data_IF_440915773350
#
_entry.id   IF_440915773350
#
_cell.length_a   1.000
_cell.length_b   1.000
_cell.length_c   1.000
_cell.angle_alpha   90.00
_cell.angle_beta   90.00
_cell.angle_gamma   90.00
#
_symmetry.space_group_name_H-M   'P 1'
#
loop_
_entity.id
_entity.type
_entity.pdbx_description
1 polymer ?
#
# COMPACT_ATOMS: atom_id res chain seq x y z
N UNK A 1 -46.27 3.11 73.50
CA UNK A 1 -44.73 2.73 73.39
C UNK A 1 -44.24 2.78 71.69
N UNK A 2 -42.90 3.45 71.78
CA UNK A 2 -42.32 3.89 70.40
C UNK A 2 -41.21 2.57 70.21
N UNK A 3 -40.72 2.26 68.91
CA UNK A 3 -40.03 1.67 68.35
C UNK A 3 -39.88 2.15 66.97
N UNK A 4 -38.36 3.21 67.30
CA UNK A 4 -37.70 3.77 65.81
C UNK A 4 -37.04 3.40 64.90
N UNK A 5 -37.41 3.67 63.55
CA UNK A 5 -36.72 3.16 62.89
C UNK A 5 -36.47 3.41 61.40
N UNK A 6 -35.57 4.69 60.69
CA UNK A 6 -36.07 4.75 59.17
C UNK A 6 -35.20 4.47 58.34
N UNK A 7 -35.51 3.46 57.55
CA UNK A 7 -34.54 3.02 56.61
C UNK A 7 -35.06 3.75 55.15
N UNK A 8 -34.08 4.89 54.79
CA UNK A 8 -33.91 5.02 53.90
C UNK A 8 -33.73 4.58 52.55
N UNK A 9 -34.36 4.34 51.64
CA UNK A 9 -33.99 3.88 50.04
C UNK A 9 -33.63 4.79 49.79
N UNK A 10 -32.50 4.15 49.54
CA UNK A 10 -31.14 4.94 48.46
C UNK A 10 -31.44 4.73 47.17
N UNK A 11 -31.76 5.60 46.43
CA UNK A 11 -31.93 5.08 45.19
C UNK A 11 -30.56 5.35 44.98
N UNK A 12 -29.45 4.54 43.99
CA UNK A 12 -28.36 4.02 43.35
C UNK A 12 -29.27 4.16 41.84
N UNK A 13 -28.49 5.47 41.16
CA UNK A 13 -28.69 5.12 39.36
C UNK A 13 -27.10 4.43 39.26
N UNK A 14 -26.91 3.77 39.03
CA UNK A 14 -25.52 3.15 38.63
C UNK A 14 -25.76 3.38 37.50
N UNK A 15 -25.61 4.47 36.75
CA UNK A 15 -25.03 4.94 35.20
C UNK A 15 -23.31 4.60 35.27
N UNK A 16 -23.14 3.24 35.07
CA UNK A 16 -22.03 3.00 34.17
C UNK A 16 -21.33 3.44 32.95
N UNK A 17 -20.81 4.80 32.88
CA UNK A 17 -20.47 5.44 31.76
C UNK A 17 -19.51 4.36 31.23
N UNK A 18 -20.11 3.75 30.00
CA UNK A 18 -19.18 3.10 28.84
C UNK A 18 -17.91 3.84 28.45
N UNK A 19 -16.57 4.08 29.72
CA UNK A 19 -15.77 4.78 28.76
C UNK A 19 -14.89 3.97 27.84
N UNK A 20 -15.63 4.34 25.96
CA UNK A 20 -15.18 3.98 25.18
C UNK A 20 -13.32 4.35 24.81
N UNK A 21 -13.00 3.67 25.75
CA UNK A 21 -11.50 3.57 25.41
C UNK A 21 -11.16 4.09 24.23
N UNK A 22 -10.74 4.88 23.70
CA UNK A 22 -9.69 5.02 22.29
C UNK A 22 -8.57 4.43 22.56
N UNK A 23 -8.22 3.26 21.93
CA UNK A 23 -7.27 2.27 22.30
C UNK A 23 -6.79 2.41 21.21
N UNK A 24 -5.27 3.21 20.57
CA UNK A 24 -5.10 3.00 19.33
C UNK A 24 -5.41 1.57 18.54
N UNK A 25 -5.76 1.77 17.73
CA UNK A 25 -6.29 0.99 16.76
C UNK A 25 -5.25 0.44 15.49
N UNK A 26 -4.58 -0.56 16.45
CA UNK A 26 -3.61 -1.21 15.53
C UNK A 26 -4.86 -1.96 14.27
N UNK A 27 -3.95 -1.71 13.18
CA UNK A 27 -4.69 -2.16 12.04
C UNK A 27 -5.26 -3.32 12.39
N UNK A 28 -6.80 -3.51 12.10
CA UNK A 28 -6.83 -4.64 12.38
C UNK A 28 -6.89 -5.85 11.80
N UNK A 29 -7.43 -7.18 12.23
CA UNK A 29 -7.32 -8.52 11.69
C UNK A 29 -7.93 -8.18 10.09
N UNK A 30 -9.29 -7.12 10.61
CA UNK A 30 -10.45 -6.93 9.40
C UNK A 30 -9.45 -6.11 8.06
N UNK A 31 -8.61 -5.33 7.98
CA UNK A 31 -7.71 -4.29 7.80
C UNK A 31 -7.05 -5.49 6.64
N UNK A 32 -6.38 -6.60 7.34
CA UNK A 32 -5.66 -7.46 7.07
C UNK A 32 -6.57 -8.43 5.79
N UNK A 33 -7.67 -8.58 6.25
CA UNK A 33 -8.19 -9.65 5.33
C UNK A 33 -8.48 -9.31 3.87
N UNK A 34 -8.06 -7.59 3.95
CA UNK A 34 -8.20 -7.07 2.82
C UNK A 34 -7.06 -7.34 1.67
N UNK A 35 -6.31 -7.56 2.14
CA UNK A 35 -4.59 -7.63 2.09
C UNK A 35 -4.09 -9.37 1.39
N UNK A 36 -4.55 -10.04 2.64
CA UNK A 36 -4.24 -11.45 2.33
C UNK A 36 -4.79 -12.45 1.26
N UNK A 37 -6.17 -12.49 0.13
CA UNK A 37 -6.01 -12.81 -0.90
C UNK A 37 -4.61 -12.18 -2.04
N UNK A 38 -4.06 -11.72 -2.01
CA UNK A 38 -3.42 -11.15 -2.86
C UNK A 38 -1.93 -12.00 -2.58
N UNK A 39 -1.78 -11.81 -1.26
CA UNK A 39 -0.40 -12.84 -1.07
C UNK A 39 -0.05 -14.17 -1.54
N UNK A 40 1.28 -13.86 -2.68
CA UNK A 40 1.33 -14.98 -3.50
C UNK A 40 2.62 -14.80 -4.40
N UNK A 41 3.12 -15.49 -5.44
CA UNK A 41 3.88 -15.04 -6.22
C UNK A 41 3.09 -14.23 -7.24
N UNK A 42 3.85 -13.86 -8.73
CA UNK A 42 3.08 -13.10 -9.69
C UNK A 42 4.12 -12.67 -10.41
N UNK A 43 3.49 -12.95 -11.68
CA UNK A 43 4.22 -12.78 -12.89
C UNK A 43 3.48 -11.89 -13.84
N UNK A 44 4.84 -10.88 -14.20
CA UNK A 44 3.95 -9.71 -15.08
C UNK A 44 4.92 -10.04 -16.57
N UNK A 45 4.24 -9.12 -18.15
CA UNK A 45 4.73 -9.15 -18.44
C UNK A 45 4.16 -7.80 -19.27
N UNK A 46 4.69 -6.61 -19.78
CA UNK A 46 4.52 -5.25 -20.23
C UNK A 46 5.37 -4.84 -20.86
N UNK A 47 4.84 -3.71 -21.20
CA UNK A 47 5.74 -2.74 -22.47
C UNK A 47 6.18 -1.45 -21.96
N UNK A 48 7.30 -0.97 -22.07
CA UNK A 48 7.84 0.53 -21.80
C UNK A 48 7.98 0.91 -22.59
N UNK A 49 7.07 2.27 -22.83
CA UNK A 49 7.67 3.29 -23.87
C UNK A 49 8.66 4.42 -23.36
N UNK A 50 9.38 4.56 -24.26
CA UNK A 50 10.38 5.43 -23.90
C UNK A 50 10.56 5.95 -26.02
N UNK A 51 11.90 6.44 -25.82
CA UNK A 51 12.30 6.82 -27.47
C UNK A 51 12.36 5.92 -27.99
N UNK A 52 12.55 4.15 -27.11
CA UNK A 52 12.30 2.85 -28.18
C UNK A 52 11.24 1.94 -26.95
N UNK A 53 10.25 1.24 -27.64
CA UNK A 53 9.83 0.31 -27.14
C UNK A 53 10.39 -0.85 -27.08
N UNK A 54 10.30 -1.33 -25.51
CA UNK A 54 10.81 -2.34 -24.56
C UNK A 54 9.97 -3.66 -24.13
N UNK A 55 10.25 -4.63 -23.84
CA UNK A 55 9.57 -5.26 -23.54
C UNK A 55 10.18 -5.84 -21.97
N UNK A 56 9.01 -5.84 -21.11
CA UNK A 56 9.63 -6.04 -19.26
C UNK A 56 8.70 -7.12 -18.83
N UNK A 57 9.70 -8.05 -18.04
CA UNK A 57 9.33 -9.12 -17.18
C UNK A 57 9.47 -8.76 -16.10
N UNK A 58 8.33 -9.38 -15.28
CA UNK A 58 8.53 -8.66 -13.86
C UNK A 58 8.30 -10.23 -13.17
N UNK A 59 8.75 -10.32 -12.16
CA UNK A 59 8.32 -11.20 -11.12
C UNK A 59 8.17 -10.69 -9.61
N UNK A 60 7.11 -10.55 -8.86
CA UNK A 60 7.03 -10.37 -7.55
C UNK A 60 6.60 -11.30 -6.75
N UNK A 61 6.72 -10.98 -5.23
CA UNK A 61 6.03 -11.70 -4.58
C UNK A 61 5.50 -10.97 -3.01
N UNK A 62 4.42 -11.69 -2.50
CA UNK A 62 3.62 -10.56 -1.80
C UNK A 62 3.42 -11.71 -0.91
N UNK A 63 4.17 -11.22 0.81
CA UNK A 63 4.05 -12.35 1.40
C UNK A 63 3.44 -11.88 2.74
N UNK A 64 3.33 -12.04 4.11
CA UNK A 64 2.82 -12.05 5.07
C UNK A 64 3.89 -11.41 6.22
N UNK A 65 3.94 -9.95 6.15
CA UNK A 65 4.76 -9.57 7.06
C UNK A 65 5.02 -9.65 8.72
N UNK A 66 5.85 -8.84 9.60
CA UNK A 66 5.07 -8.21 10.86
C UNK A 66 4.12 -8.18 11.35
N UNK A 67 3.15 -8.68 12.16
CA UNK A 67 1.75 -7.54 12.15
C UNK A 67 0.90 -7.97 11.43
N UNK A 68 0.47 -6.85 11.57
CA UNK A 68 -0.75 -6.37 10.26
C UNK A 68 -0.04 -5.59 8.80
N UNK A 69 0.84 -6.38 8.57
CA UNK A 69 1.37 -5.81 7.39
C UNK A 69 1.94 -7.05 6.37
N UNK A 70 1.92 -6.57 4.96
CA UNK A 70 2.52 -7.58 3.47
C UNK A 70 4.20 -6.70 3.53
N UNK A 71 4.68 -7.57 3.20
CA UNK A 71 6.07 -7.95 2.75
C UNK A 71 5.63 -8.03 1.15
N UNK A 72 6.77 -6.75 0.16
CA UNK A 72 6.40 -7.71 -0.76
C UNK A 72 8.17 -7.20 -1.89
N UNK A 73 8.31 -7.94 -2.48
CA UNK A 73 9.42 -8.38 -3.20
C UNK A 73 9.11 -8.47 -4.70
N UNK A 74 10.36 -7.53 -5.68
CA UNK A 74 10.14 -7.42 -7.13
C UNK A 74 11.30 -7.55 -7.75
N UNK A 75 10.81 -7.72 -8.72
CA UNK A 75 12.24 -7.73 -9.99
C UNK A 75 11.77 -7.76 -11.50
N UNK A 76 12.04 -6.77 -12.28
CA UNK A 76 11.75 -6.55 -13.32
C UNK A 76 12.96 -6.36 -14.31
N UNK A 77 12.73 -7.32 -15.37
CA UNK A 77 14.42 -7.26 -16.39
C UNK A 77 13.38 -6.57 -17.31
N UNK A 78 14.50 -6.00 -18.29
CA UNK A 78 13.70 -4.98 -19.71
C UNK A 78 15.23 -4.90 -20.17
N UNK A 79 15.50 -4.42 -21.16
CA UNK A 79 16.68 -4.22 -22.44
C UNK A 79 18.00 -3.98 -21.64
N UNK A 80 18.90 -4.87 -20.93
CA UNK A 80 20.40 -4.54 -21.03
C UNK A 80 20.50 -4.05 -19.46
N UNK A 81 18.87 -3.84 -18.50
CA UNK A 81 19.29 -3.84 -16.84
C UNK A 81 18.17 -4.27 -16.27
N UNK A 82 18.07 -4.40 -14.69
CA UNK A 82 17.37 -5.47 -13.66
C UNK A 82 17.03 -3.97 -13.10
N UNK A 83 15.45 -3.78 -12.77
CA UNK A 83 15.20 -3.23 -11.30
C UNK A 83 14.78 -4.19 -10.25
N UNK A 84 15.04 -3.86 -8.88
CA UNK A 84 14.54 -4.72 -8.29
C UNK A 84 13.75 -3.89 -7.31
N UNK A 85 12.69 -4.14 -6.78
CA UNK A 85 12.16 -3.62 -5.73
C UNK A 85 11.54 -4.26 -4.61
N UNK A 86 11.58 -3.54 -2.85
CA UNK A 86 11.14 -4.00 -1.85
C UNK A 86 10.25 -2.96 -1.39
N UNK A 87 9.41 -3.52 -0.27
CA UNK A 87 8.31 -2.93 0.14
C UNK A 87 7.63 -3.41 0.96
N UNK A 88 7.00 -2.93 1.84
CA UNK A 88 5.63 -2.86 2.52
C UNK A 88 4.75 -2.28 2.28
N UNK A 89 3.08 -3.68 2.51
CA UNK A 89 2.04 -2.95 2.38
C UNK A 89 1.19 -2.59 3.97
N UNK A 90 0.68 -2.07 4.18
CA UNK A 90 -0.02 -1.42 5.54
C UNK A 90 -1.27 -1.20 5.19
N UNK A 91 -2.47 -1.02 6.22
CA UNK A 91 -3.34 -0.14 6.70
C UNK A 91 -2.12 0.82 7.84
N UNK A 92 -2.59 2.00 7.36
CA UNK A 92 -2.35 3.06 9.02
C UNK A 92 -3.33 3.91 9.47
N UNK A 93 -3.70 3.43 10.81
CA UNK A 93 -4.22 3.71 11.54
C UNK A 93 -4.88 5.56 11.83
N UNK A 94 -3.26 5.82 11.95
CA UNK A 94 -3.02 7.64 12.45
C UNK A 94 -3.64 8.12 11.09
N UNK A 95 -3.53 7.36 9.61
CA UNK A 95 -3.59 8.41 8.43
C UNK A 95 -5.51 8.06 7.66
N UNK A 96 -5.55 6.88 8.70
CA UNK A 96 -6.87 5.60 7.87
C UNK A 96 -7.06 5.48 6.60
N UNK A 97 -5.94 4.84 6.16
CA UNK A 97 -5.48 4.70 4.97
C UNK A 97 -4.95 3.26 4.36
N UNK A 98 -4.82 3.22 3.33
CA UNK A 98 -3.76 1.88 3.44
C UNK A 98 -2.12 2.94 2.65
N UNK A 99 -1.09 1.65 3.29
CA UNK A 99 -0.29 2.82 2.70
C UNK A 99 1.23 1.52 2.00
N UNK A 100 1.32 1.78 0.99
CA UNK A 100 2.64 1.03 0.24
C UNK A 100 3.78 1.62 0.28
N UNK A 101 4.74 0.81 1.07
CA UNK A 101 6.16 1.97 1.24
C UNK A 101 6.92 1.40 0.47
N UNK A 102 7.82 2.05 -1.07
CA UNK A 102 8.83 1.47 -2.21
C UNK A 102 9.93 1.44 -1.54
N UNK A 103 10.79 0.35 -1.59
CA UNK A 103 12.17 0.96 -2.09
C UNK A 103 12.70 0.51 -3.00
N UNK A 104 13.34 1.24 -4.31
CA UNK A 104 14.22 0.56 -5.28
C UNK A 104 15.76 0.58 -5.37
N UNK A 105 16.31 -0.50 -5.76
CA UNK A 105 17.70 -0.38 -6.23
C UNK A 105 17.76 0.69 -6.77
N UNK A 106 17.82 1.19 -8.38
CA UNK A 106 18.01 2.49 -8.60
C UNK A 106 17.46 3.84 -8.10
N UNK A 107 18.80 4.40 -8.00
CA UNK A 107 18.67 5.85 -7.64
C UNK A 107 18.10 6.45 -5.86
N UNK A 108 17.95 5.38 -5.22
CA UNK A 108 17.61 4.81 -4.20
C UNK A 108 16.47 5.32 -3.64
N UNK A 109 15.32 5.28 -4.79
CA UNK A 109 14.06 5.80 -4.65
C UNK A 109 13.32 5.28 -3.55
N UNK A 110 12.44 6.16 -2.93
CA UNK A 110 11.78 5.58 -1.81
C UNK A 110 10.81 6.79 -1.93
N UNK A 111 8.89 5.66 -1.82
CA UNK A 111 8.39 6.70 -2.30
C UNK A 111 6.60 5.59 -1.33
N UNK A 112 6.22 6.29 -1.23
CA UNK A 112 4.85 5.81 -0.01
C UNK A 112 3.04 6.25 -1.40
N UNK A 113 2.91 5.27 -1.62
CA UNK A 113 1.42 5.04 -2.42
C UNK A 113 1.03 5.08 -1.49
N UNK A 114 -0.61 5.55 -1.65
CA UNK A 114 -1.79 5.78 -1.04
C UNK A 114 -2.81 4.69 -1.62
N UNK A 115 -3.60 3.99 -0.93
CA UNK A 115 -4.67 2.57 -0.97
C UNK A 115 -5.74 3.13 -0.78
N UNK A 116 -6.53 2.94 -1.58
CA UNK A 116 -7.63 3.12 -1.84
C UNK A 116 -8.62 1.86 -2.43
N UNK A 117 -10.06 1.39 -1.64
CA UNK A 117 -10.38 0.51 -2.12
C UNK A 117 -11.74 0.96 -2.94
N UNK A 118 -11.61 0.14 -3.76
CA UNK A 118 -12.41 0.25 -5.23
C UNK A 118 -13.54 -1.17 -5.31
N UNK A 119 -14.43 -1.41 -5.05
CA UNK A 119 -15.49 -2.61 -5.27
C UNK A 119 -14.66 -3.35 -4.77
N UNK A 120 -13.78 -4.32 -5.16
CA UNK A 120 -13.45 -5.95 -4.51
C UNK A 120 -11.97 -5.57 -4.68
N UNK A 121 -11.33 -5.20 -5.21
CA UNK A 121 -10.18 -4.56 -5.19
C UNK A 121 -9.62 -3.11 -4.52
N UNK A 122 -8.14 -3.32 -4.60
CA UNK A 122 -7.37 -1.58 -3.85
C UNK A 122 -6.75 -1.36 -5.13
N UNK A 123 -6.73 0.08 -4.99
CA UNK A 123 -5.64 0.99 -6.13
C UNK A 123 -4.68 2.04 -5.01
N UNK A 124 -3.34 1.75 -5.60
CA UNK A 124 -2.60 1.90 -4.80
C UNK A 124 -1.47 2.99 -5.60
N UNK A 125 -1.97 5.16 -5.21
CA UNK A 125 -1.20 5.54 -6.37
C UNK A 125 0.30 6.17 -5.73
N UNK A 126 1.36 6.56 -6.42
CA UNK A 126 1.98 7.57 -6.00
C UNK A 126 2.04 8.77 -6.80
N UNK A 127 2.49 9.42 -6.19
CA UNK A 127 2.63 10.81 -6.96
C UNK A 127 4.26 11.29 -6.46
N UNK A 128 4.74 11.33 -6.75
CA UNK A 128 6.50 12.37 -5.92
C UNK A 128 7.55 12.68 -7.51
N UNK A 129 8.68 13.78 -6.83
CA UNK A 129 9.31 14.17 -7.37
C UNK A 129 10.55 13.30 -7.21
N UNK A 130 11.12 12.91 -8.14
CA UNK A 130 12.70 12.47 -7.76
C UNK A 130 14.11 13.13 -8.45
N UNK A 131 15.37 12.33 -8.43
CA UNK A 131 16.33 12.64 -9.23
C UNK A 131 16.88 10.82 -9.76
N UNK A 132 17.21 11.66 -11.38
CA UNK A 132 17.99 10.74 -11.48
C UNK A 132 18.91 10.06 -10.87
N UNK A 133 19.90 9.17 -11.49
CA UNK A 133 21.32 8.88 -11.46
C UNK A 133 22.23 9.63 -11.56
N UNK A 134 21.73 10.66 -12.68
CA UNK A 134 23.01 11.75 -12.67
C UNK A 134 22.40 13.00 -12.25
N UNK A 135 21.12 12.70 -11.63
CA UNK A 135 21.01 14.06 -10.77
C UNK A 135 19.82 14.97 -11.55
N UNK A 136 19.34 14.57 -12.39
CA UNK A 136 18.28 15.02 -13.56
C UNK A 136 16.99 15.22 -12.52
N UNK A 137 16.29 16.19 -12.53
CA UNK A 137 14.86 16.45 -11.52
C UNK A 137 13.70 15.55 -12.63
N UNK A 138 13.26 14.42 -12.03
CA UNK A 138 11.82 13.72 -12.76
C UNK A 138 10.68 13.75 -11.62
N UNK A 139 9.73 13.79 -12.43
CA UNK A 139 8.19 13.19 -12.16
C UNK A 139 7.88 12.19 -11.65
N UNK A 140 7.21 11.50 -11.10
CA UNK A 140 7.32 9.90 -11.16
C UNK A 140 5.64 10.06 -10.73
N UNK A 141 4.93 9.62 -11.51
CA UNK A 141 3.52 8.71 -10.97
C UNK A 141 3.30 7.22 -11.09
N UNK A 142 2.63 6.61 -10.21
CA UNK A 142 2.29 5.37 -10.25
C UNK A 142 1.26 4.38 -9.63
N UNK A 143 0.60 3.66 -10.32
CA UNK A 143 -0.82 3.09 -9.92
C UNK A 143 -0.22 1.71 -10.28
N UNK A 144 -0.54 1.04 -8.69
CA UNK A 144 -0.79 -0.57 -8.51
C UNK A 144 -2.39 -0.96 -8.40
N UNK A 145 -3.25 -1.81 -9.42
CA UNK A 145 -4.36 -2.04 -8.89
C UNK A 145 -4.22 -3.49 -8.49
N UNK A 146 -4.51 -3.87 -7.45
CA UNK A 146 -5.06 -5.26 -7.01
C UNK A 146 -6.67 -5.35 -6.87
N UNK A 147 -7.17 -6.92 -7.51
CA UNK A 147 -8.18 -7.14 -7.62
C UNK A 147 -8.60 -8.84 -8.03
N UNK A 148 -10.00 -8.69 -7.33
CA UNK A 148 -9.92 -10.90 -8.02
C UNK A 148 -9.42 -11.34 -7.01
N UNK A 149 -8.42 -11.06 -5.64
CA UNK A 149 -7.37 -11.46 -5.31
C UNK A 149 -6.47 -12.70 -6.25
N UNK A 150 -6.45 -12.28 -7.82
CA UNK A 150 -5.67 -12.96 -8.64
C UNK A 150 -4.67 -12.08 -9.98
N UNK A 151 -5.61 -11.09 -9.95
CA UNK A 151 -5.32 -9.67 -10.83
C UNK A 151 -4.25 -8.74 -10.18
N UNK A 152 -2.92 -8.00 -10.49
CA UNK A 152 -2.64 -7.28 -10.14
C UNK A 152 -2.20 -6.40 -11.89
N UNK A 153 -2.31 -5.09 -11.60
CA UNK A 153 -1.56 -4.32 -12.96
C UNK A 153 -0.93 -3.32 -11.88
N UNK A 154 0.51 -2.75 -12.81
CA UNK A 154 1.31 -1.70 -12.55
C UNK A 154 1.48 -0.72 -14.01
N UNK A 155 1.00 0.54 -13.13
CA UNK A 155 1.04 1.04 -14.20
C UNK A 155 2.39 2.47 -13.43
N UNK A 156 3.10 2.64 -14.75
CA UNK A 156 4.69 3.99 -13.90
C UNK A 156 4.66 4.93 -15.18
N UNK A 157 4.36 6.36 -14.92
CA UNK A 157 4.88 7.15 -15.91
C UNK A 157 6.00 7.53 -15.06
N UNK A 158 7.01 8.04 -15.83
CA UNK A 158 7.87 9.23 -15.45
C UNK A 158 8.46 10.22 -16.86
N UNK A 159 8.60 11.17 -16.24
CA UNK A 159 8.59 12.62 -16.77
C UNK A 159 9.61 13.33 -16.60
N UNK A 160 10.99 13.57 -17.32
CA UNK A 160 12.18 14.46 -17.16
C UNK A 160 11.72 15.61 -17.08
N UNK A 161 11.44 16.22 -15.73
CA UNK A 161 11.29 17.82 -16.03
C UNK A 161 12.05 18.98 -16.68
N UNK A 162 13.50 18.53 -16.88
CA UNK A 162 14.14 19.23 -18.18
C UNK A 162 13.92 19.36 -19.21
N UNK A 163 14.01 18.04 -20.04
CA UNK A 163 13.88 17.50 -21.20
C UNK A 163 12.20 17.57 -21.99
N UNK A 164 11.24 17.23 -20.99
CA UNK A 164 9.88 16.72 -21.28
C UNK A 164 9.48 15.18 -21.74
N UNK A 165 10.53 14.48 -21.52
CA UNK A 165 11.18 12.98 -22.19
C UNK A 165 10.28 12.32 -20.83
N UNK A 166 9.30 11.19 -21.73
CA UNK A 166 8.67 10.43 -20.89
C UNK A 166 8.91 8.98 -20.98
N UNK A 167 9.21 8.24 -19.83
CA UNK A 167 8.91 6.99 -19.56
C UNK A 167 7.40 6.21 -19.16
N UNK A 168 7.09 5.49 -19.78
CA UNK A 168 5.32 4.76 -19.34
C UNK A 168 6.01 3.25 -19.39
N UNK A 169 5.24 2.55 -18.23
CA UNK A 169 5.24 1.15 -18.53
C UNK A 169 4.06 1.17 -18.01
N UNK A 170 3.54 -0.30 -18.76
CA UNK A 170 1.87 -0.88 -18.03
C UNK A 170 2.41 -2.62 -18.20
N UNK A 171 2.20 -2.88 -17.50
CA UNK A 171 2.47 -4.52 -16.49
C UNK A 171 1.07 -5.15 -15.90
N UNK A 172 0.20 -5.74 -16.41
CA UNK A 172 -0.37 -6.63 -16.23
C UNK A 172 0.22 -7.59 -15.36
N UNK A 173 0.21 -8.51 -14.50
CA UNK A 173 0.34 -9.34 -13.38
C UNK A 173 -0.52 -10.78 -13.41
N UNK A 174 -0.12 -12.01 -13.12
CA UNK A 174 -1.24 -13.17 -12.53
C UNK A 174 -0.26 -13.54 -11.90
N UNK A 175 -1.37 -14.44 -10.70
CA UNK A 175 -0.79 -14.93 -9.57
C UNK A 175 -0.12 -16.12 -10.52
#
# INVERSE_FOLDING_TARGET
MKLFGPVARAVAVAGAIMVAGAMPAFAGPAEMAVLEPYIGTWNGKGTIKAAQDETVVCKMSLSKGNGTKLNYTGRCQFAGAQLSVTGTIAYVDANKRYEAVMNSGVGGFRGVAIGVKRGDGIVFDLKQRAQDDSGNDMSIASSVTLSGGNKMAVSFDAVFNETGDTIKAQIPFTK
#
